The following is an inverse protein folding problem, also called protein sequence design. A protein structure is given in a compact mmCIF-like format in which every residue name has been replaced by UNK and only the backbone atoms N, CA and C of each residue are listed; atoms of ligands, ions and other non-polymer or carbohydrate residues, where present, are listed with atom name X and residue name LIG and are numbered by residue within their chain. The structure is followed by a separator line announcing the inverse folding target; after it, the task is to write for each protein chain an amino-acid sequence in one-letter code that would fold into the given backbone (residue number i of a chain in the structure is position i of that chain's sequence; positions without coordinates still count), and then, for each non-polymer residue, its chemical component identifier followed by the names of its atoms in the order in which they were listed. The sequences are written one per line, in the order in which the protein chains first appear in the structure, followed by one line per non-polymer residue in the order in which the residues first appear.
data_IF_986011601625
#
_entry.id   IF_986011601625
#
_cell.length_a   1.000
_cell.length_b   1.000
_cell.length_c   1.000
_cell.angle_alpha   90.00
_cell.angle_beta   90.00
_cell.angle_gamma   90.00
#
_symmetry.space_group_name_H-M   'P 1'
#
loop_
_entity.id
_entity.type
_entity.pdbx_description
1 polymer ?
#
# COMPACT_ATOMS: atom_id res chain seq x y z
N UNK A 1 -11.71 -7.32 2.51
CA UNK A 1 -12.18 -6.70 3.49
C UNK A 1 -10.59 -5.89 4.32
N UNK A 2 -9.62 -6.24 4.38
CA UNK A 2 -8.58 -5.91 5.47
C UNK A 2 -7.80 -4.97 4.52
N UNK A 3 -7.93 -4.79 3.47
CA UNK A 3 -6.48 -3.79 2.92
C UNK A 3 -7.28 -2.27 2.22
N UNK A 4 -8.53 -2.31 2.26
CA UNK A 4 -9.46 -0.94 1.90
C UNK A 4 -10.07 -0.46 2.76
N UNK A 5 -9.59 1.12 3.03
CA UNK A 5 -10.24 1.58 4.18
C UNK A 5 -11.05 2.89 3.44
N UNK A 6 -12.11 2.85 3.65
CA UNK A 6 -13.28 4.23 3.37
C UNK A 6 -12.75 5.23 3.69
N UNK A 7 -12.16 6.47 3.40
CA UNK A 7 -11.92 7.49 3.66
C UNK A 7 -12.99 8.17 3.81
N UNK A 8 -14.14 8.55 2.69
CA UNK A 8 -15.19 9.78 2.73
C UNK A 8 -15.32 9.80 1.19
N UNK A 9 -16.47 10.30 1.26
CA UNK A 9 -17.78 10.85 -0.32
C UNK A 9 -16.26 12.21 -1.18
N UNK A 10 -16.57 11.77 -2.31
CA UNK A 10 -15.94 12.90 -3.06
C UNK A 10 -16.35 12.80 -4.12
N UNK A 11 -16.30 13.94 -5.34
CA UNK A 11 -17.09 13.87 -6.59
C UNK A 11 -15.83 14.36 -7.75
N UNK A 12 -16.35 13.93 -8.84
CA UNK A 12 -15.31 14.57 -10.11
C UNK A 12 -17.15 14.81 -11.01
N UNK A 13 -16.21 15.82 -11.55
CA UNK A 13 -16.97 16.05 -12.83
C UNK A 13 -19.12 16.19 -12.63
N UNK A 14 -19.14 16.45 -11.52
CA UNK A 14 -20.76 16.03 -10.72
C UNK A 14 -21.63 15.13 -10.44
N UNK A 15 -20.13 13.99 -10.95
CA UNK A 15 -20.40 12.26 -10.32
C UNK A 15 -19.85 12.50 -8.64
N UNK A 16 -21.04 11.59 -8.01
CA UNK A 16 -20.45 11.37 -6.36
C UNK A 16 -19.47 10.10 -6.46
N UNK A 17 -19.07 10.07 -5.61
CA UNK A 17 -17.67 8.43 -5.84
C UNK A 17 -17.03 8.68 -4.21
N UNK A 18 -16.87 7.51 -3.82
CA UNK A 18 -16.21 7.03 -2.63
C UNK A 18 -14.47 6.66 -2.61
N UNK A 19 -13.73 7.27 -1.85
CA UNK A 19 -12.63 7.25 -2.04
C UNK A 19 -11.95 6.13 -1.21
N UNK A 20 -11.25 5.26 -1.81
CA UNK A 20 -10.64 4.29 -0.68
C UNK A 20 -9.07 4.12 -0.89
N UNK A 21 -8.66 3.76 0.62
CA UNK A 21 -6.91 4.06 0.50
C UNK A 21 -6.50 2.48 1.00
N UNK A 22 -5.59 2.09 0.34
CA UNK A 22 -5.14 0.91 1.41
C UNK A 22 -3.87 1.50 2.68
N UNK A 23 -4.01 0.55 3.62
CA UNK A 23 -3.31 0.60 4.83
C UNK A 23 -1.84 0.20 4.73
N UNK A 24 -1.25 0.65 6.05
CA UNK A 24 0.12 0.27 6.50
C UNK A 24 0.06 -1.47 6.28
N UNK A 25 -1.33 -2.08 6.33
CA UNK A 25 -1.27 -3.61 6.37
C UNK A 25 -1.24 -4.16 5.35
N UNK A 26 -1.47 -3.11 4.21
CA UNK A 26 -1.35 -4.25 2.46
C UNK A 26 0.00 -4.45 2.14
N UNK A 27 1.28 -3.63 3.07
CA UNK A 27 2.47 -4.36 3.15
C UNK A 27 2.84 -5.03 4.42
N UNK A 28 2.28 -5.28 5.34
CA UNK A 28 2.53 -5.26 6.95
C UNK A 28 3.31 -6.16 7.17
N UNK A 29 3.47 -7.23 8.34
CA UNK A 29 4.15 -8.30 8.43
C UNK A 29 3.46 -8.95 9.78
N UNK A 30 3.41 -10.60 9.70
CA UNK A 30 3.20 -11.66 10.22
C UNK A 30 2.76 -11.07 12.01
N UNK A 31 3.86 -10.48 11.90
CA UNK A 31 3.90 -10.03 13.70
C UNK A 31 2.47 -9.01 14.07
N UNK A 32 2.29 -7.97 12.62
CA UNK A 32 0.92 -6.99 13.14
C UNK A 32 -0.15 -7.62 12.65
N UNK A 33 0.23 -8.33 11.74
CA UNK A 33 -1.37 -9.24 10.77
C UNK A 33 -1.08 -10.71 10.64
N UNK A 34 -1.51 -11.57 11.73
CA UNK A 34 -0.86 -13.17 11.51
C UNK A 34 -1.70 -13.83 9.98
N UNK A 35 -2.52 -13.04 9.10
CA UNK A 35 -3.26 -13.56 8.36
C UNK A 35 -2.15 -13.06 7.02
N UNK A 36 -1.03 -12.24 7.11
CA UNK A 36 -0.04 -12.33 6.15
C UNK A 36 1.29 -12.73 5.69
N UNK A 37 1.25 -13.34 7.19
CA UNK A 37 2.43 -14.71 7.02
C UNK A 37 2.80 -15.53 5.94
N UNK A 38 2.10 -16.36 4.72
CA UNK A 38 1.88 -16.42 4.17
C UNK A 38 2.89 -15.81 3.12
N UNK A 39 3.06 -13.98 3.13
CA UNK A 39 3.94 -13.34 2.65
C UNK A 39 5.28 -13.54 2.36
N UNK A 40 5.62 -13.66 3.69
CA UNK A 40 7.14 -14.04 4.17
C UNK A 40 7.69 -15.32 3.87
N UNK A 41 8.30 -15.19 2.54
CA UNK A 41 8.66 -16.01 1.71
C UNK A 41 10.08 -16.76 2.34
N UNK A 42 11.03 -15.80 2.37
CA UNK A 42 12.47 -15.73 3.25
C UNK A 42 12.47 -15.62 4.13
N UNK A 43 11.40 -15.29 5.20
CA UNK A 43 11.24 -15.50 6.61
C UNK A 43 11.14 -14.05 7.23
N UNK A 44 10.85 -13.76 8.67
CA UNK A 44 10.46 -12.70 9.31
C UNK A 44 11.07 -11.54 8.67
N UNK A 45 10.27 -10.03 8.36
CA UNK A 45 10.91 -8.71 7.92
C UNK A 45 9.92 -8.01 8.84
N UNK A 46 11.03 -6.88 8.27
CA UNK A 46 10.21 -5.99 8.68
C UNK A 46 9.14 -4.99 8.30
N UNK A 47 7.83 -4.25 8.43
CA UNK A 47 7.08 -4.31 7.32
C UNK A 47 6.75 -2.81 6.76
N UNK A 48 6.14 -2.83 5.86
CA UNK A 48 6.18 -1.90 4.77
C UNK A 48 6.77 -2.61 3.55
N UNK A 49 7.38 -3.87 3.63
CA UNK A 49 7.76 -4.42 2.20
C UNK A 49 7.45 -5.46 1.70
N UNK A 50 7.34 -5.83 0.58
CA UNK A 50 6.70 -7.30 -0.30
C UNK A 50 7.60 -7.80 -0.89
N UNK A 51 8.48 -8.94 -0.43
CA UNK A 51 8.86 -9.36 -1.23
C UNK A 51 8.60 -10.43 -2.33
N UNK A 52 8.42 -9.85 -3.76
CA UNK A 52 7.89 -10.50 -5.09
C UNK A 52 8.87 -11.07 -5.86
N UNK A 53 10.34 -11.34 -5.50
CA UNK A 53 10.96 -12.32 -5.73
C UNK A 53 10.38 -13.92 -6.67
N UNK A 54 9.87 -14.02 -5.99
CA UNK A 54 9.10 -15.22 -6.26
C UNK A 54 8.39 -15.54 -7.94
N UNK A 55 7.97 -13.87 -7.88
CA UNK A 55 6.95 -13.17 -9.18
C UNK A 55 8.06 -12.49 -9.91
N UNK A 56 9.04 -12.59 -9.51
CA UNK A 56 9.72 -11.84 -10.83
C UNK A 56 11.34 -12.48 -11.08
N UNK A 57 11.34 -14.32 -11.22
CA UNK A 57 12.20 -14.56 -11.40
C UNK A 57 13.58 -15.03 -10.46
N UNK A 58 13.02 -15.36 -9.43
CA UNK A 58 13.98 -15.35 -8.22
C UNK A 58 14.13 -13.94 -7.70
N UNK A 59 14.48 -13.22 -8.88
CA UNK A 59 15.34 -11.70 -8.09
C UNK A 59 15.43 -11.07 -6.57
N UNK A 60 16.06 -10.91 -6.29
CA UNK A 60 15.98 -9.52 -5.02
C UNK A 60 14.79 -8.49 -5.14
N UNK A 61 14.06 -8.84 -5.14
CA UNK A 61 12.44 -7.25 -5.51
C UNK A 61 11.63 -7.23 -4.56
N UNK A 62 11.66 -6.34 -4.32
CA UNK A 62 11.27 -5.79 -2.87
C UNK A 62 10.28 -4.50 -3.38
N UNK A 63 8.87 -4.98 -3.31
CA UNK A 63 8.20 -4.16 -3.54
C UNK A 63 7.45 -3.23 -2.38
N UNK A 64 7.35 -1.93 -2.44
CA UNK A 64 6.53 -1.19 -1.55
C UNK A 64 5.83 0.15 -1.39
N UNK A 65 5.49 1.26 -0.54
CA UNK A 65 5.20 2.66 -0.98
C UNK A 65 6.01 3.38 -1.41
N UNK A 66 5.54 4.40 -2.25
CA UNK A 66 6.86 5.27 -2.09
C UNK A 66 7.52 5.90 -1.54
N UNK A 67 8.84 5.97 -1.58
CA UNK A 67 9.82 6.10 -0.33
C UNK A 67 9.55 5.55 0.90
N UNK A 68 9.14 4.37 1.02
CA UNK A 68 8.65 3.58 2.02
C UNK A 68 7.89 4.40 2.94
N UNK A 69 6.62 5.33 2.69
CA UNK A 69 5.82 5.46 3.47
C UNK A 69 4.80 4.85 4.12
N UNK A 70 4.78 4.71 5.31
CA UNK A 70 3.79 3.83 6.65
C UNK A 70 5.09 2.06 6.21
N UNK A 71 5.96 2.08 5.83
CA UNK A 71 6.91 1.19 6.34
C UNK A 71 7.72 1.32 7.64
N UNK A 72 8.45 0.56 8.15
CA UNK A 72 9.26 0.55 9.32
C UNK A 72 10.66 1.46 9.17
N UNK A 73 10.27 2.55 10.09
CA UNK A 73 11.60 3.54 10.12
C UNK A 73 13.44 2.65 9.57
N UNK A 74 13.78 1.43 9.84
CA UNK A 74 14.71 0.52 9.41
C UNK A 74 14.96 1.50 7.91
N UNK A 75 13.96 1.01 6.96
CA UNK A 75 14.32 1.39 5.67
C UNK A 75 14.22 2.58 5.15
N UNK A 76 13.71 3.75 6.13
CA UNK A 76 13.97 5.10 5.62
C UNK A 76 15.34 5.65 6.19
N UNK A 77 16.13 4.96 7.09
CA UNK A 77 16.70 5.35 7.93
C UNK A 77 18.14 5.08 7.10
N UNK A 78 17.75 3.65 6.16
CA UNK A 78 19.39 2.81 5.82
C UNK A 78 19.44 3.72 4.28
N UNK A 79 18.60 4.95 4.04
CA UNK A 79 18.74 5.10 2.66
C UNK A 79 18.87 6.46 2.59
N UNK A 80 19.86 7.19 2.70
CA UNK A 80 20.15 8.95 2.68
C UNK A 80 19.23 9.63 1.12
N UNK A 81 18.63 10.54 1.66
CA UNK A 81 17.49 11.57 0.61
C UNK A 81 16.02 10.88 0.65
N UNK A 82 15.30 10.06 1.70
CA UNK A 82 13.91 9.83 1.79
C UNK A 82 13.53 11.03 2.42
N UNK A 83 12.13 11.29 1.58
CA UNK A 83 11.66 12.00 2.82
C UNK A 83 9.88 11.79 2.32
N UNK A 84 9.40 10.65 3.10
CA UNK A 84 7.81 9.77 2.70
C UNK A 84 7.21 10.83 3.58
N UNK A 85 6.09 11.78 2.50
CA UNK A 85 5.12 12.15 3.01
C UNK A 85 3.19 11.15 2.55
N UNK A 86 2.68 11.50 3.42
CA UNK A 86 0.97 10.83 3.53
C UNK A 86 0.27 11.51 1.99
N UNK A 87 0.64 12.99 1.89
CA UNK A 87 -0.20 13.51 0.92
C UNK A 87 0.37 13.32 -0.85
N UNK A 88 1.31 12.78 -0.84
CA UNK A 88 1.60 12.33 -2.50
C UNK A 88 2.46 10.75 -2.57
N UNK A 89 2.91 10.12 -1.23
CA UNK A 89 2.70 8.95 -1.42
C UNK A 89 2.27 7.92 -0.69
N UNK A 90 0.99 8.22 -0.51
CA UNK A 90 -0.52 7.46 -0.39
C UNK A 90 -0.69 7.23 -1.62
N UNK A 91 -1.47 5.74 -1.79
CA UNK A 91 -2.30 5.31 -2.92
C UNK A 91 -3.53 5.80 -2.66
N UNK A 92 -4.60 5.57 -3.41
CA UNK A 92 -5.90 5.90 -3.35
C UNK A 92 -6.94 5.48 -4.65
N UNK A 93 -7.95 5.36 -4.55
CA UNK A 93 -9.12 4.90 -5.71
C UNK A 93 -10.33 5.21 -5.46
N UNK A 94 -10.96 6.46 -6.45
CA UNK A 94 -12.45 6.91 -6.33
C UNK A 94 -13.17 5.87 -7.02
N UNK A 95 -14.06 5.47 -6.55
CA UNK A 95 -14.82 4.73 -6.99
C UNK A 95 -16.26 5.26 -7.20
N UNK A 96 -17.40 5.12 -8.51
CA UNK A 96 -18.56 5.51 -8.42
C UNK A 96 -19.47 4.39 -7.80
N UNK A 97 -20.38 4.43 -6.48
CA UNK A 97 -20.80 3.64 -5.93
C UNK A 97 -22.06 3.14 -6.54
N UNK A 98 -22.69 3.40 -7.65
CA UNK A 98 -23.87 2.43 -8.26
C UNK A 98 -23.13 1.40 -9.16
N UNK A 99 -22.42 1.55 -10.39
CA UNK A 99 -21.66 1.05 -11.37
C UNK A 99 -20.65 0.32 -10.76
N UNK A 100 -19.53 0.80 -9.68
CA UNK A 100 -18.20 0.15 -9.55
C UNK A 100 -17.04 0.75 -10.34
N UNK A 101 -17.53 1.64 -10.96
CA UNK A 101 -16.36 2.09 -12.08
C UNK A 101 -15.39 3.07 -11.13
N UNK A 102 -14.11 2.75 -11.13
CA UNK A 102 -13.26 3.59 -10.52
C UNK A 102 -12.97 4.77 -11.72
N UNK A 103 -12.95 5.95 -11.06
CA UNK A 103 -12.98 7.29 -11.83
C UNK A 103 -11.77 7.63 -11.99
N UNK A 104 -11.30 7.50 -10.34
CA UNK A 104 -9.58 7.94 -10.04
C UNK A 104 -9.09 7.09 -9.72
N UNK A 105 -7.91 7.19 -10.29
CA UNK A 105 -6.68 6.25 -9.38
C UNK A 105 -4.71 6.95 -9.15
N UNK A 106 -4.85 6.77 -8.06
CA UNK A 106 -3.40 7.27 -7.38
C UNK A 106 -2.55 6.25 -6.95
N UNK A 107 -1.70 5.70 -7.48
CA UNK A 107 -1.05 4.65 -7.44
C UNK A 107 0.31 5.51 -6.61
#
# INVERSE_FOLDING_TARGET
LICRRWIGDTSSWGVPLKRFEPTAIAFGNSTENPNIACFEVLGERAAGGLDVGPCQCDAPALLSYPLFHMADPSYVIAITGLSPKSDVHGSYMDVEPISVFTMIISI
#
